data_IF_782250959945
#
_entry.id   IF_782250959945
#
_cell.length_a   1.000
_cell.length_b   1.000
_cell.length_c   1.000
_cell.angle_alpha   90.00
_cell.angle_beta   90.00
_cell.angle_gamma   90.00
#
_symmetry.space_group_name_H-M   'P 1'
#
loop_
_entity.id
_entity.type
_entity.pdbx_description
1 polymer ?
#
# COMPACT_ATOMS: atom_id res chain seq x y z
N UNK A 1 -24.81 16.76 7.60
CA UNK A 1 -24.57 15.61 6.83
C UNK A 1 -23.03 15.13 6.96
N UNK A 2 -22.74 13.98 8.08
CA UNK A 2 -21.23 14.03 8.12
C UNK A 2 -20.62 13.51 6.82
N UNK A 3 -19.30 14.07 6.09
CA UNK A 3 -19.12 13.62 4.86
C UNK A 3 -18.60 12.20 5.30
N UNK A 4 -18.97 11.32 4.59
CA UNK A 4 -18.72 9.55 4.39
C UNK A 4 -16.96 9.73 3.88
N UNK A 5 -16.31 9.81 5.36
CA UNK A 5 -14.71 9.09 4.40
C UNK A 5 -14.61 8.00 3.95
N UNK A 6 -13.86 7.19 3.30
CA UNK A 6 -13.38 6.42 2.74
C UNK A 6 -12.59 5.52 3.81
N UNK A 7 -12.09 3.91 3.87
CA UNK A 7 -11.81 3.14 4.59
C UNK A 7 -10.43 3.07 3.79
N UNK A 8 -9.25 2.61 4.99
CA UNK A 8 -7.73 2.05 4.27
C UNK A 8 -8.17 0.77 4.80
N UNK A 9 -8.35 0.06 3.87
CA UNK A 9 -7.89 -1.89 4.03
C UNK A 9 -6.78 -2.25 4.12
N UNK A 10 -5.93 -2.88 4.85
CA UNK A 10 -4.53 -3.31 4.71
C UNK A 10 -4.35 -4.81 4.75
N UNK A 11 -3.90 -5.66 4.15
CA UNK A 11 -4.35 -7.18 3.82
C UNK A 11 -2.62 -7.42 4.12
N UNK A 12 -2.48 -7.92 5.36
CA UNK A 12 -1.24 -8.56 5.73
C UNK A 12 -1.27 -10.34 5.54
N UNK A 13 0.13 -10.50 6.08
CA UNK A 13 0.24 -11.81 6.33
C UNK A 13 1.78 -12.30 5.24
N UNK A 14 1.94 -13.61 5.73
CA UNK A 14 3.22 -14.30 4.86
C UNK A 14 3.42 -14.14 3.45
N UNK A 15 4.55 -14.39 2.84
CA UNK A 15 4.79 -14.77 1.58
C UNK A 15 3.99 -15.66 0.78
N UNK A 16 3.22 -15.79 -0.02
CA UNK A 16 2.35 -16.97 -1.11
C UNK A 16 1.20 -16.99 -0.04
N UNK A 17 0.81 -16.03 1.06
CA UNK A 17 -0.78 -16.01 1.68
C UNK A 17 -1.72 -15.94 1.19
N UNK A 18 -1.40 -15.24 -0.43
CA UNK A 18 -2.54 -15.06 -1.30
C UNK A 18 -3.41 -13.42 -1.18
N UNK A 19 -2.39 -12.65 -0.97
CA UNK A 19 -2.96 -11.08 -0.29
C UNK A 19 -3.46 -10.59 -1.94
N UNK A 20 -2.55 -10.36 -2.50
CA UNK A 20 -2.43 -10.39 -3.68
C UNK A 20 -4.40 -10.73 -4.17
N UNK A 21 -4.63 -12.02 -4.73
CA UNK A 21 -5.29 -12.37 -4.55
C UNK A 21 -6.91 -12.01 -4.00
N UNK A 22 -7.01 -12.33 -2.59
CA UNK A 22 -8.14 -11.87 -1.87
C UNK A 22 -8.27 -10.20 -1.73
N UNK A 23 -6.85 -9.57 -2.25
CA UNK A 23 -6.98 -7.87 -2.38
C UNK A 23 -8.04 -7.33 -3.70
N UNK A 24 -7.53 -8.17 -4.82
CA UNK A 24 -8.35 -8.04 -6.48
C UNK A 24 -9.84 -8.63 -5.83
N UNK A 25 -10.02 -9.94 -4.97
CA UNK A 25 -11.42 -10.27 -5.14
C UNK A 25 -12.20 -9.25 -3.87
N UNK A 26 -11.66 -8.23 -3.13
CA UNK A 26 -12.24 -8.18 -2.11
C UNK A 26 -12.58 -6.33 -2.92
N UNK A 27 -11.71 -5.75 -3.71
CA UNK A 27 -12.07 -4.22 -4.55
C UNK A 27 -12.85 -4.55 -5.28
N UNK A 28 -12.76 -5.83 -5.93
CA UNK A 28 -14.11 -6.27 -7.11
C UNK A 28 -15.52 -6.90 -6.55
N UNK A 29 -15.24 -7.07 -5.03
CA UNK A 29 -16.90 -7.58 -4.67
C UNK A 29 -17.28 -5.74 -3.72
N UNK A 30 -16.28 -4.89 -3.81
CA UNK A 30 -16.60 -3.60 -3.69
C UNK A 30 -17.51 -2.79 -4.45
N UNK A 31 -16.86 -2.93 -5.80
CA UNK A 31 -17.33 -2.41 -6.90
C UNK A 31 -18.35 -2.88 -7.35
N UNK A 32 -18.79 -4.04 -7.39
CA UNK A 32 -20.09 -4.44 -7.61
C UNK A 32 -21.22 -4.15 -6.72
N UNK A 33 -20.75 -3.48 -5.69
CA UNK A 33 -21.64 -3.36 -4.09
C UNK A 33 -22.30 -1.84 -4.65
N UNK A 34 -21.64 -1.30 -5.63
CA UNK A 34 -21.73 -0.21 -5.79
C UNK A 34 -20.23 0.89 -4.73
N UNK A 35 -19.21 0.85 -4.25
CA UNK A 35 -18.32 1.27 -3.67
C UNK A 35 -17.75 1.62 -4.46
N UNK A 36 -16.81 2.73 -4.82
CA UNK A 36 -15.67 3.13 -5.18
C UNK A 36 -14.32 2.63 -4.46
N UNK A 37 -13.64 1.71 -4.98
CA UNK A 37 -12.30 0.96 -4.38
C UNK A 37 -11.23 0.63 -5.71
N UNK A 38 -9.92 0.90 -4.73
CA UNK A 38 -8.94 0.78 -5.86
C UNK A 38 -7.97 -0.28 -5.23
N UNK A 39 -7.36 -1.18 -5.69
CA UNK A 39 -5.59 -1.67 -5.11
C UNK A 39 -4.61 -1.03 -5.23
N UNK A 40 -3.98 -1.03 -3.95
CA UNK A 40 -2.42 -0.05 -3.66
C UNK A 40 -1.34 -1.35 -3.78
N UNK A 41 -0.43 -1.38 -4.43
CA UNK A 41 0.20 -2.45 -4.04
C UNK A 41 2.07 -1.99 -3.39
N UNK A 42 2.18 -2.31 -2.66
CA UNK A 42 3.29 -2.08 -1.96
C UNK A 42 4.97 -3.24 -1.89
N UNK A 43 5.62 -2.93 -2.41
CA UNK A 43 6.06 -1.41 -3.39
C UNK A 43 5.89 -1.40 -4.13
N UNK A 44 5.37 -0.11 -4.69
CA UNK A 44 5.18 0.67 -6.12
C UNK A 44 6.34 0.27 -6.93
N UNK A 45 6.60 -0.11 -8.16
CA UNK A 45 7.32 -0.37 -8.96
C UNK A 45 7.54 0.23 -10.07
N UNK A 46 6.86 0.75 -10.08
CA UNK A 46 6.63 1.97 -11.55
C UNK A 46 7.67 3.27 -11.48
N UNK A 47 7.31 4.37 -9.69
CA UNK A 47 8.57 4.53 -9.39
C UNK A 47 10.13 4.99 -9.69
N UNK A 48 10.47 6.37 -9.93
CA UNK A 48 11.94 5.89 -9.75
C UNK A 48 12.57 4.85 -8.38
N UNK A 49 12.05 5.43 -6.73
CA UNK A 49 12.34 4.71 -5.84
C UNK A 49 11.79 3.24 -5.68
N UNK A 50 10.91 2.96 -6.58
CA UNK A 50 9.98 1.30 -6.56
C UNK A 50 10.92 0.83 -7.75
N UNK A 51 12.00 1.09 -8.61
CA UNK A 51 12.55 0.64 -9.33
C UNK A 51 13.88 0.45 -8.78
N UNK A 52 14.11 1.18 -7.93
CA UNK A 52 15.56 0.39 -7.17
C UNK A 52 14.99 -0.68 -6.23
N UNK A 53 13.98 -0.17 -5.40
CA UNK A 53 14.02 -1.70 -4.28
C UNK A 53 13.23 -2.87 -5.58
N UNK A 54 12.73 -2.76 -6.57
CA UNK A 54 12.96 -3.59 -7.09
C UNK A 54 14.67 -4.38 -8.06
N UNK A 55 15.23 -3.61 -8.21
CA UNK A 55 16.82 -4.04 -8.60
C UNK A 55 17.00 -4.80 -7.29
N UNK A 56 16.82 -3.76 -6.00
CA UNK A 56 17.53 -4.46 -4.45
C UNK A 56 16.89 -5.85 -4.27
N UNK A 57 15.60 -6.15 -4.65
CA UNK A 57 14.95 -7.38 -4.31
C UNK A 57 15.35 -8.51 -5.12
N UNK A 58 15.43 -8.01 -6.67
CA UNK A 58 16.26 -9.11 -7.13
C UNK A 58 17.82 -9.37 -7.49
N UNK A 59 17.94 -8.69 -5.94
CA UNK A 59 19.75 -8.89 -5.70
C UNK A 59 20.87 -8.52 -6.85
N UNK A 60 19.97 -7.33 -7.56
CA UNK A 60 21.06 -6.71 -8.95
C UNK A 60 21.74 -5.38 -8.02
N UNK A 61 21.11 -5.26 -7.00
CA UNK A 61 22.36 -3.93 -6.48
C UNK A 61 22.10 -4.26 -4.73
N UNK A 62 23.61 -4.33 -4.50
CA UNK A 62 23.74 -4.36 -3.53
C UNK A 62 23.43 -2.66 -2.72
N UNK A 63 22.43 -2.96 -1.40
CA UNK A 63 21.90 -1.12 -0.97
C UNK A 63 22.20 -1.61 0.57
N UNK A 64 22.72 -0.65 1.53
CA UNK A 64 22.50 -0.55 3.32
C UNK A 64 21.19 -1.14 3.53
N UNK A 65 20.79 -1.63 4.55
CA UNK A 65 19.66 -2.23 5.27
C UNK A 65 19.02 -1.36 5.70
N UNK A 66 19.39 -0.45 6.53
CA UNK A 66 19.09 1.02 6.52
C UNK A 66 18.28 2.00 5.80
N UNK A 67 18.88 1.97 4.71
CA UNK A 67 19.18 2.71 3.55
C UNK A 67 17.92 2.34 3.05
N UNK A 68 17.60 0.69 2.88
CA UNK A 68 16.53 0.39 1.87
C UNK A 68 15.19 0.41 2.84
N UNK A 69 15.62 0.21 4.05
CA UNK A 69 14.46 0.53 4.96
C UNK A 69 13.53 2.04 4.95
N UNK A 70 13.97 2.88 4.94
CA UNK A 70 14.02 4.37 4.58
C UNK A 70 13.11 4.36 3.20
N UNK A 71 13.86 3.87 1.89
CA UNK A 71 13.23 3.92 1.13
C UNK A 71 11.90 2.75 0.67
N UNK A 72 12.04 1.95 1.56
CA UNK A 72 10.67 1.62 1.46
C UNK A 72 9.59 2.34 2.09
N UNK A 73 9.77 3.18 3.16
CA UNK A 73 9.26 4.09 3.49
C UNK A 73 8.44 5.35 2.97
N UNK A 74 9.65 6.29 1.79
CA UNK A 74 9.79 7.01 1.11
C UNK A 74 8.30 6.10 -0.18
N UNK A 75 8.94 5.40 -0.89
CA UNK A 75 7.77 4.69 -1.74
C UNK A 75 6.26 4.41 -1.39
N UNK A 76 6.24 4.44 0.55
CA UNK A 76 4.54 4.46 0.52
C UNK A 76 4.56 6.29 0.84
N UNK A 77 5.08 6.84 0.77
CA UNK A 77 4.94 8.43 0.96
C UNK A 77 4.71 9.15 -0.40
N UNK A 78 5.21 8.37 -1.50
CA UNK A 78 4.90 8.74 -3.04
C UNK A 78 3.07 8.58 -3.16
N UNK A 79 2.61 7.40 -2.45
CA UNK A 79 1.36 6.94 -3.32
C UNK A 79 0.53 7.69 -1.45
N UNK A 80 1.03 8.31 -1.10
CA UNK A 80 -0.13 8.69 0.16
C UNK A 80 -0.72 10.36 -1.07
N UNK A 81 0.30 10.90 -1.67
CA UNK A 81 -0.61 11.91 -2.75
C UNK A 81 -1.58 11.52 -3.37
N UNK A 82 -1.77 10.31 -3.91
CA UNK A 82 -2.08 9.74 -4.82
C UNK A 82 -3.75 9.35 -3.86
N UNK A 83 -3.20 8.91 -2.79
CA UNK A 83 -4.70 8.35 -2.04
C UNK A 83 -5.68 9.30 -1.20
N UNK A 84 -4.87 10.79 -0.77
CA UNK A 84 -5.48 11.93 -0.42
C UNK A 84 -6.74 12.61 -1.68
N UNK A 85 -6.04 12.40 -2.88
CA UNK A 85 -6.46 13.14 -3.89
C UNK A 85 -7.26 12.07 -4.70
N UNK A 86 -8.27 11.41 -4.28
CA UNK A 86 -9.23 10.53 -4.06
C UNK A 86 -10.12 11.54 -3.69
N UNK A 87 -11.46 11.98 -4.35
CA UNK A 87 -12.44 12.99 -4.28
C UNK A 87 -13.66 12.42 -3.22
N UNK A 88 -13.95 13.04 -1.90
CA UNK A 88 -14.65 12.66 -0.75
C UNK A 88 -15.55 11.91 -0.87
N UNK A 89 -15.10 10.54 -1.17
CA UNK A 89 -16.72 9.82 -1.24
C UNK A 89 -16.38 8.71 -1.50
N UNK A 90 -16.02 7.38 -0.36
CA UNK A 90 -16.20 5.62 -0.54
C UNK A 90 -15.22 5.32 -0.54
N UNK A 91 -13.91 5.92 -1.33
CA UNK A 91 -12.82 4.90 -1.34
C UNK A 91 -12.60 3.96 -0.81
N UNK A 92 -12.25 3.03 -0.84
CA UNK A 92 -11.69 1.96 0.13
C UNK A 92 -10.13 1.39 -0.83
N UNK A 93 -8.82 1.72 -0.10
CA UNK A 93 -7.65 1.43 -0.67
C UNK A 93 -7.37 -0.04 0.11
N UNK A 94 -7.18 -1.06 -0.74
CA UNK A 94 -6.28 -1.85 -0.24
C UNK A 94 -4.80 -2.51 -0.26
N UNK A 95 -3.76 -2.32 0.41
CA UNK A 95 -2.54 -2.22 0.75
C UNK A 95 -2.36 -3.86 0.58
N UNK A 96 -1.47 -4.58 -0.06
CA UNK A 96 -1.09 -5.75 0.23
C UNK A 96 0.60 -5.63 0.41
N UNK A 97 0.88 -5.85 2.04
CA UNK A 97 2.14 -5.37 2.30
C UNK A 97 2.80 -7.08 2.04
N UNK A 98 4.34 -7.01 1.82
CA UNK A 98 5.02 -7.64 2.36
C UNK A 98 5.90 -6.80 3.65
N UNK A 99 5.83 -7.23 4.85
CA UNK A 99 5.98 -7.57 6.12
C UNK A 99 7.44 -8.42 6.07
N UNK A 100 8.39 -8.33 5.04
CA UNK A 100 9.89 -8.82 4.91
C UNK A 100 10.94 -8.29 5.53
N UNK A 101 11.40 -6.47 5.99
CA UNK A 101 12.26 -6.37 6.49
C UNK A 101 12.26 -5.48 7.50
N UNK A 102 11.08 -5.06 7.98
CA UNK A 102 10.76 -4.53 9.09
C UNK A 102 9.47 -4.65 10.30
N UNK A 103 9.93 -4.80 12.21
CA UNK A 103 9.46 -4.99 12.53
C UNK A 103 8.54 -3.51 13.23
N UNK A 104 9.25 -2.66 12.67
CA UNK A 104 8.35 -1.05 12.35
C UNK A 104 6.83 -1.19 12.03
N UNK A 105 6.23 -1.02 13.11
CA UNK A 105 5.15 -0.49 12.61
C UNK A 105 4.53 0.57 12.46
N UNK A 106 4.70 1.00 11.41
CA UNK A 106 4.19 2.60 10.50
C UNK A 106 2.97 2.20 10.57
N UNK A 107 2.44 2.19 10.88
CA UNK A 107 0.67 2.35 11.66
C UNK A 107 0.69 4.08 10.94
N UNK A 108 -0.52 4.06 9.68
CA UNK A 108 -0.74 5.45 9.08
C UNK A 108 -1.92 5.89 9.99
N UNK A 109 -1.51 6.02 11.08
CA UNK A 109 -3.10 6.43 12.42
C UNK A 109 -3.07 8.06 11.86
N UNK A 110 -3.76 8.30 11.57
CA UNK A 110 -4.38 9.57 11.60
C UNK A 110 -5.43 9.67 12.20
N UNK A 111 -5.16 10.09 13.83
CA UNK A 111 -6.55 10.12 14.88
C UNK A 111 -6.98 11.35 14.46
N UNK A 112 -8.17 11.01 14.19
CA UNK A 112 -9.24 12.20 14.17
C UNK A 112 -9.46 13.04 15.07
N UNK A 113 -9.10 13.81 14.90
CA UNK A 113 -9.75 15.33 16.43
C UNK A 113 -10.90 16.30 15.50
#
# INVERSE_FOLDING_TARGET
MASRRGALIVLEGVDRAGKTTQGLRLVTALCDSGHQAEMLRFPERSTEIGRLLNSYLEKKTELEDHAVHLLFSANRWEQVYNCWMLPRGESLVSSAMRLGLSRSRFCCVSSSS
#
